data_IF_388154938711
#
_entry.id   IF_388154938711
#
_cell.length_a   1.000
_cell.length_b   1.000
_cell.length_c   1.000
_cell.angle_alpha   90.00
_cell.angle_beta   90.00
_cell.angle_gamma   90.00
#
_symmetry.space_group_name_H-M   'P 1'
#
loop_
_entity.id
_entity.type
_entity.pdbx_description
1 polymer ?
#
# COMPACT_ATOMS: atom_id res chain seq x y z
N UNK A 1 6.32 -18.57 1.50
CA UNK A 1 5.83 -17.21 2.05
C UNK A 1 6.85 -16.18 2.91
N UNK A 2 7.36 -15.24 2.63
CA UNK A 2 8.20 -14.44 3.47
C UNK A 2 7.21 -12.89 3.90
N UNK A 3 7.15 -13.31 5.19
CA UNK A 3 7.10 -12.47 6.18
C UNK A 3 7.65 -11.32 6.94
N UNK A 4 8.03 -9.87 6.58
CA UNK A 4 8.50 -8.85 6.95
C UNK A 4 7.94 -7.99 7.74
N UNK A 5 8.89 -7.56 9.17
CA UNK A 5 8.13 -6.84 9.86
C UNK A 5 8.65 -5.54 9.84
N UNK A 6 8.35 -4.37 9.67
CA UNK A 6 8.80 -3.04 9.30
C UNK A 6 8.60 -2.26 10.65
N UNK A 7 10.16 -2.45 11.21
CA UNK A 7 9.98 -1.27 12.85
C UNK A 7 10.95 -0.39 12.35
N UNK A 8 10.72 0.20 13.78
CA UNK A 8 11.32 2.05 13.79
C UNK A 8 10.52 2.89 13.62
N UNK A 9 11.08 4.15 13.45
CA UNK A 9 10.62 5.35 12.81
C UNK A 9 9.65 5.41 11.22
N UNK A 10 8.28 5.80 11.82
CA UNK A 10 7.01 5.52 11.08
C UNK A 10 7.81 6.19 8.99
N UNK A 11 8.57 6.37 8.95
CA UNK A 11 9.27 6.63 7.78
C UNK A 11 10.69 5.54 7.16
N UNK A 12 10.98 5.02 7.80
CA UNK A 12 11.93 3.84 7.51
C UNK A 12 10.49 2.59 7.43
N UNK A 13 9.50 2.28 8.44
CA UNK A 13 8.63 1.40 8.69
C UNK A 13 8.38 1.69 6.89
N UNK A 14 7.60 3.08 5.97
CA UNK A 14 7.13 3.21 4.93
C UNK A 14 8.04 2.63 3.56
N UNK A 15 9.41 3.11 3.76
CA UNK A 15 10.61 2.44 2.68
C UNK A 15 10.31 1.30 2.61
N UNK A 16 10.85 0.75 4.17
CA UNK A 16 11.07 -0.71 3.94
C UNK A 16 9.67 -1.56 3.78
N UNK A 17 8.91 -1.68 3.59
CA UNK A 17 7.12 -1.83 3.22
C UNK A 17 6.93 -1.63 1.44
N UNK A 18 7.50 -0.41 1.05
CA UNK A 18 7.16 -0.24 -0.27
C UNK A 18 8.07 -0.74 -0.95
N UNK A 19 9.64 -0.84 -0.50
CA UNK A 19 10.40 -1.56 -1.00
C UNK A 19 9.99 -3.02 -1.29
N UNK A 20 9.13 -3.56 -0.14
CA UNK A 20 9.14 -5.14 0.00
C UNK A 20 8.05 -5.14 -1.43
N UNK A 21 7.04 -3.94 -1.08
CA UNK A 21 5.98 -4.14 -2.49
C UNK A 21 6.34 -4.54 -3.63
N UNK A 22 7.42 -3.50 -4.18
CA UNK A 22 7.83 -3.17 -5.70
C UNK A 22 8.53 -4.42 -6.24
N UNK A 23 9.70 -5.10 -4.60
CA UNK A 23 10.65 -6.12 -4.91
C UNK A 23 9.65 -7.40 -5.54
N UNK A 24 8.00 -7.52 -4.68
CA UNK A 24 7.20 -8.97 -4.52
C UNK A 24 6.40 -8.96 -5.52
N UNK A 25 5.83 -7.38 -6.62
CA UNK A 25 4.90 -7.42 -7.53
C UNK A 25 5.94 -8.23 -8.65
N UNK A 26 4.88 -8.77 -9.47
CA UNK A 26 5.30 -9.54 -10.43
C UNK A 26 5.19 -8.32 -11.56
N UNK A 27 6.86 -8.28 -12.56
CA UNK A 27 6.92 -7.57 -13.80
C UNK A 27 6.42 -8.00 -14.84
N UNK A 28 5.42 -7.95 -15.47
CA UNK A 28 4.98 -8.00 -16.70
C UNK A 28 6.50 -7.25 -17.96
N UNK A 29 6.79 -8.07 -18.95
CA UNK A 29 7.65 -7.28 -19.46
C UNK A 29 7.26 -7.74 -21.51
N UNK A 30 7.73 -6.58 -21.55
CA UNK A 30 6.88 -6.55 -23.06
C UNK A 30 8.26 -5.66 -23.94
N UNK A 31 8.75 -6.50 -24.73
CA UNK A 31 9.86 -6.03 -25.55
C UNK A 31 9.33 -5.46 -26.90
N UNK A 32 9.74 -4.24 -27.01
CA UNK A 32 9.38 -3.27 -28.21
C UNK A 32 11.09 -2.81 -28.84
N UNK A 33 10.85 -3.50 -30.25
CA UNK A 33 12.45 -3.84 -30.74
C UNK A 33 13.30 -3.82 -29.67
N UNK A 34 14.20 -3.13 -29.61
CA UNK A 34 15.32 -3.20 -29.21
C UNK A 34 15.49 -3.09 -27.65
N UNK A 35 14.39 -2.54 -27.26
CA UNK A 35 14.28 -1.74 -25.40
C UNK A 35 13.47 -2.74 -24.83
N UNK A 36 13.45 -3.13 -23.60
CA UNK A 36 12.42 -4.25 -22.69
C UNK A 36 11.95 -3.12 -21.84
N UNK A 37 10.89 -2.89 -22.00
CA UNK A 37 9.99 -2.25 -21.22
C UNK A 37 8.80 -2.86 -20.01
N UNK A 38 9.90 -2.93 -18.91
CA UNK A 38 9.04 -3.44 -17.53
C UNK A 38 7.84 -2.91 -17.14
N UNK A 39 6.89 -3.23 -17.33
CA UNK A 39 5.65 -2.67 -16.53
C UNK A 39 4.82 -3.46 -15.28
N UNK A 40 5.20 -2.60 -14.18
CA UNK A 40 4.91 -3.37 -13.06
C UNK A 40 3.56 -3.68 -12.89
N UNK A 41 2.35 -4.75 -12.57
CA UNK A 41 1.04 -5.04 -12.63
C UNK A 41 0.16 -4.02 -11.94
N UNK A 42 0.80 -3.63 -10.80
CA UNK A 42 0.14 -2.11 -10.20
C UNK A 42 0.74 -1.16 -10.08
N UNK A 43 0.24 0.18 -10.46
CA UNK A 43 1.05 1.59 -10.94
C UNK A 43 1.75 1.52 -9.76
N UNK A 44 3.14 2.78 -9.79
CA UNK A 44 4.21 2.50 -8.35
C UNK A 44 2.92 3.33 -7.91
N UNK A 45 2.27 4.55 -8.55
CA UNK A 45 1.94 5.70 -7.50
C UNK A 45 0.23 5.21 -7.03
N UNK A 46 -0.09 4.39 -7.39
CA UNK A 46 -1.34 3.70 -6.30
C UNK A 46 -0.91 3.19 -5.46
N UNK A 47 0.13 2.25 -5.87
CA UNK A 47 1.20 1.68 -4.29
C UNK A 47 1.33 2.31 -3.33
N UNK A 48 2.32 3.48 -3.73
CA UNK A 48 2.79 4.60 -2.97
C UNK A 48 1.52 5.71 -1.91
N UNK A 49 0.12 5.53 -2.57
CA UNK A 49 -0.65 6.60 -2.19
C UNK A 49 -1.74 5.80 -1.13
N UNK A 50 -1.71 4.11 -1.79
CA UNK A 50 -2.41 3.26 -1.02
C UNK A 50 -1.86 3.06 0.20
N UNK A 51 -0.37 2.51 0.48
CA UNK A 51 0.51 2.41 1.69
C UNK A 51 0.37 3.93 2.52
N UNK A 52 0.53 5.47 2.27
CA UNK A 52 0.27 6.22 2.88
C UNK A 52 -0.53 6.49 3.20
N UNK A 53 -1.95 6.03 2.57
CA UNK A 53 -2.92 6.53 3.18
C UNK A 53 -3.61 5.50 4.64
N UNK A 54 -3.23 3.84 4.28
CA UNK A 54 -3.24 2.99 5.47
C UNK A 54 -2.34 4.05 6.85
N UNK A 55 -1.44 4.28 6.52
CA UNK A 55 -0.44 4.94 7.65
C UNK A 55 -1.23 5.80 8.17
N UNK A 56 -1.26 7.07 7.29
CA UNK A 56 -1.77 8.10 7.93
C UNK A 56 -3.25 8.12 8.59
N UNK A 57 -3.94 7.26 8.09
CA UNK A 57 -5.31 7.35 8.85
C UNK A 57 -5.33 5.89 9.48
N UNK A 58 -4.36 5.40 9.88
CA UNK A 58 -4.21 4.54 11.27
C UNK A 58 -5.01 4.78 12.21
N UNK A 59 -5.88 3.95 13.18
CA UNK A 59 -5.98 4.19 14.44
C UNK A 59 -4.80 3.95 15.36
N UNK A 60 -3.64 4.76 15.53
CA UNK A 60 -2.79 4.72 16.53
C UNK A 60 -3.24 4.39 18.73
N UNK A 61 -4.29 4.69 18.40
CA UNK A 61 -4.85 4.11 20.09
C UNK A 61 -4.37 2.33 20.04
N UNK A 62 -4.39 1.46 18.65
CA UNK A 62 -4.88 0.26 18.53
C UNK A 62 -3.46 -0.58 17.94
N UNK A 63 -2.95 -1.42 18.67
CA UNK A 63 -2.08 -2.25 19.16
C UNK A 63 -1.73 -3.06 17.65
N UNK A 64 -3.14 -3.28 17.10
CA UNK A 64 -2.73 -4.24 15.80
C UNK A 64 -1.89 -3.26 15.00
N UNK A 65 -1.20 -4.13 13.87
CA UNK A 65 -0.57 -3.66 12.71
C UNK A 65 -1.03 -3.29 11.84
N UNK A 66 -0.71 -2.11 10.74
CA UNK A 66 -0.95 -2.13 9.38
C UNK A 66 -0.30 -3.75 8.55
N UNK A 67 -1.68 -4.34 7.89
CA UNK A 67 -0.87 -5.50 7.18
C UNK A 67 -0.82 -5.15 5.76
N UNK A 68 0.23 -5.30 5.04
CA UNK A 68 0.11 -5.51 3.71
C UNK A 68 0.54 -7.10 3.46
N UNK A 69 -0.67 -7.43 2.27
CA UNK A 69 -0.84 -8.97 1.70
C UNK A 69 -0.93 -8.82 0.67
N UNK A 70 0.66 -9.66 -0.39
CA UNK A 70 -0.06 -9.68 -1.85
C UNK A 70 -0.17 -11.09 -2.29
N UNK A 71 -1.00 -11.07 -2.92
CA UNK A 71 -1.66 -12.58 -3.86
C UNK A 71 -1.29 -11.90 -5.44
N UNK A 72 -1.37 -13.39 -6.02
CA UNK A 72 -1.54 -13.52 -7.24
C UNK A 72 -1.98 -12.39 -8.25
N UNK A 73 -3.35 -11.97 -7.64
CA UNK A 73 -4.21 -10.79 -8.20
C UNK A 73 -4.39 -9.76 -8.05
N UNK A 74 -4.18 -9.56 -6.82
CA UNK A 74 -4.30 -8.05 -5.52
C UNK A 74 -3.34 -7.72 -4.69
N UNK A 75 -3.14 -6.72 -4.38
CA UNK A 75 -2.33 -6.11 -3.22
C UNK A 75 -3.90 -5.84 -1.96
N UNK A 76 -3.37 -6.31 -0.82
CA UNK A 76 -4.76 -6.03 0.16
C UNK A 76 -3.52 -5.31 1.31
N UNK A 77 -4.53 -3.84 1.69
CA UNK A 77 -3.55 -3.11 2.91
C UNK A 77 -4.73 -3.19 3.77
N UNK A 78 -4.59 -3.68 4.87
CA UNK A 78 -5.59 -3.61 6.32
C UNK A 78 -4.98 -2.85 7.27
N UNK A 79 -5.13 -1.36 7.62
CA UNK A 79 -4.97 -0.68 8.64
C UNK A 79 -6.18 -0.57 9.55
N UNK A 80 -5.61 -0.35 10.84
CA UNK A 80 -6.68 -0.78 11.91
C UNK A 80 -7.52 0.90 12.08
N UNK A 81 -9.02 0.62 12.62
CA UNK A 81 -10.07 1.66 12.51
C UNK A 81 -10.75 1.40 11.82
N UNK A 82 -11.37 2.58 11.69
CA UNK A 82 -12.84 2.45 11.01
C UNK A 82 -13.01 3.97 10.01
N UNK A 83 -14.15 4.45 9.23
CA UNK A 83 -13.78 5.47 9.03
C UNK A 83 -14.12 6.29 9.86
N UNK A 84 -13.75 8.14 9.94
CA UNK A 84 -14.41 8.61 10.49
C UNK A 84 -15.59 9.40 10.53
N UNK A 85 -16.45 10.12 11.28
CA UNK A 85 -17.43 10.87 11.44
C UNK A 85 -18.47 10.67 10.43
N UNK A 86 -18.95 11.03 9.63
CA UNK A 86 -19.76 10.61 8.33
C UNK A 86 -19.31 10.07 7.12
N UNK A 87 -18.07 9.52 6.81
CA UNK A 87 -17.40 8.57 6.14
C UNK A 87 -17.89 7.36 5.88
N UNK A 88 -17.80 6.86 4.78
CA UNK A 88 -18.21 5.73 4.21
C UNK A 88 -17.67 5.08 2.54
N UNK A 89 -17.71 3.84 2.31
CA UNK A 89 -17.45 3.75 1.93
C UNK A 89 -18.41 4.36 0.08
N UNK A 90 -19.15 4.64 0.29
CA UNK A 90 -19.90 5.72 -0.98
C UNK A 90 -19.24 6.93 -0.90
N UNK A 91 -18.61 7.58 -0.16
CA UNK A 91 -18.23 8.86 0.12
C UNK A 91 -16.55 9.04 -0.19
N UNK A 92 -15.89 8.10 0.13
CA UNK A 92 -14.21 7.80 0.48
C UNK A 92 -13.76 8.78 -1.01
N UNK A 93 -14.16 8.65 -1.97
CA UNK A 93 -14.11 9.10 -3.14
C UNK A 93 -13.50 10.68 -3.24
N UNK A 94 -14.50 11.65 -2.34
CA UNK A 94 -14.53 12.87 -2.62
C UNK A 94 -13.37 13.37 -1.97
N UNK A 95 -12.34 12.49 -1.23
CA UNK A 95 -11.17 12.87 -0.77
C UNK A 95 -11.33 13.83 -0.18
N UNK A 96 -12.39 13.68 0.95
CA UNK A 96 -12.72 14.26 2.32
C UNK A 96 -12.02 13.49 3.44
N UNK A 97 -10.91 14.56 4.17
CA UNK A 97 -10.16 14.35 4.99
C UNK A 97 -10.55 14.76 6.73
N UNK A 98 -11.48 13.84 7.33
CA UNK A 98 -11.39 13.98 8.63
C UNK A 98 -10.12 13.98 9.50
N UNK A 99 -9.62 15.00 10.44
CA UNK A 99 -8.06 15.02 11.16
C UNK A 99 -8.97 15.11 12.97
#
# INVERSE_FOLDING_TARGET
>A
MATVDCEGPLFEQFETAFAFLLNRLSRSFIIRGAKREETLEIPEVALREALLNAIRHRNYHQSSPTRVSIYDDRVEILSPGTFPGPLDATNLRAGLTFL
#
